data_IF_047849638941
#
_entry.id   IF_047849638941
#
_cell.length_a   1.000
_cell.length_b   1.000
_cell.length_c   1.000
_cell.angle_alpha   90.00
_cell.angle_beta   90.00
_cell.angle_gamma   90.00
#
_symmetry.space_group_name_H-M   'P 1'
#
loop_
_entity.id
_entity.type
_entity.pdbx_description
1 polymer ?
#
# COMPACT_ATOMS: atom_id res chain seq x y z
N UNK A 1 -9.86 7.51 -35.49
CA UNK A 1 -9.40 7.58 -34.67
C UNK A 1 -10.57 8.85 -33.80
N UNK A 2 -11.75 8.67 -33.86
CA UNK A 2 -12.56 9.42 -33.16
C UNK A 2 -13.54 8.87 -32.36
N UNK A 3 -13.35 7.31 -31.80
CA UNK A 3 -13.97 6.73 -31.33
C UNK A 3 -13.75 6.59 -29.35
N UNK A 4 -12.32 7.25 -28.90
CA UNK A 4 -12.06 7.02 -27.58
C UNK A 4 -12.68 7.85 -26.75
N UNK A 5 -12.54 9.15 -27.36
CA UNK A 5 -13.04 10.75 -26.90
C UNK A 5 -14.82 10.89 -26.61
N UNK A 6 -15.36 10.13 -27.06
CA UNK A 6 -16.95 9.99 -26.91
C UNK A 6 -17.19 9.37 -25.72
N UNK A 7 -16.51 8.08 -25.45
CA UNK A 7 -16.90 7.46 -24.51
C UNK A 7 -16.36 8.16 -23.00
N UNK A 8 -15.11 8.63 -22.73
CA UNK A 8 -14.89 9.28 -21.71
C UNK A 8 -15.89 10.34 -21.76
N UNK A 9 -16.36 11.25 -22.65
CA UNK A 9 -17.06 12.24 -22.47
C UNK A 9 -18.58 11.71 -22.13
N UNK A 10 -19.13 10.44 -22.79
CA UNK A 10 -20.49 9.84 -22.23
C UNK A 10 -20.50 9.26 -20.45
N UNK A 11 -19.21 9.04 -20.39
CA UNK A 11 -19.09 8.64 -18.69
C UNK A 11 -19.44 9.40 -17.41
N UNK A 12 -18.38 10.11 -18.07
CA UNK A 12 -18.32 11.20 -17.07
C UNK A 12 -19.85 12.41 -17.19
N UNK A 13 -20.40 12.51 -18.26
CA UNK A 13 -22.02 13.04 -18.26
C UNK A 13 -22.78 11.73 -17.52
N UNK A 14 -22.42 10.71 -17.35
CA UNK A 14 -23.62 10.18 -17.34
C UNK A 14 -23.28 10.25 -15.48
N UNK A 15 -21.99 10.16 -14.69
CA UNK A 15 -21.33 10.40 -13.38
C UNK A 15 -22.13 11.44 -13.27
N UNK A 16 -22.04 12.48 -13.72
CA UNK A 16 -22.55 14.23 -13.15
C UNK A 16 -23.57 13.47 -13.14
N UNK A 17 -24.23 13.22 -14.10
CA UNK A 17 -26.62 13.02 -14.13
C UNK A 17 -26.85 12.50 -12.84
N UNK A 18 -25.93 10.90 -12.47
CA UNK A 18 -26.21 10.25 -11.22
C UNK A 18 -26.05 11.16 -9.75
N UNK A 19 -25.07 12.15 -9.97
CA UNK A 19 -24.75 12.80 -8.83
C UNK A 19 -25.73 13.69 -8.49
N UNK A 20 -25.90 14.70 -9.66
CA UNK A 20 -27.51 15.42 -9.97
C UNK A 20 -29.17 14.56 -9.57
N UNK A 21 -28.97 13.65 -9.63
CA UNK A 21 -30.21 13.04 -8.92
C UNK A 21 -30.29 12.99 -8.02
N UNK A 22 -29.43 12.22 -7.18
CA UNK A 22 -29.14 11.85 -6.00
C UNK A 22 -29.34 13.72 -4.97
N UNK A 23 -28.37 14.68 -5.44
CA UNK A 23 -28.80 15.58 -5.02
C UNK A 23 -30.21 16.34 -4.78
N UNK A 24 -30.90 16.31 -6.28
CA UNK A 24 -32.13 16.43 -6.45
C UNK A 24 -33.47 15.78 -5.80
N UNK A 25 -33.01 14.39 -4.97
CA UNK A 25 -34.00 13.64 -4.69
C UNK A 25 -33.95 14.31 -2.82
N UNK A 26 -33.13 14.71 -2.54
CA UNK A 26 -32.37 15.30 -0.97
C UNK A 26 -32.94 16.86 -0.82
N UNK A 27 -32.87 17.10 -1.84
CA UNK A 27 -33.80 18.79 -2.11
C UNK A 27 -35.66 18.11 -1.76
N UNK A 28 -36.18 17.04 -2.35
CA UNK A 28 -37.52 17.00 -2.54
C UNK A 28 -37.97 16.02 -0.98
N UNK A 29 -37.22 15.72 -0.25
CA UNK A 29 -37.23 15.19 0.54
C UNK A 29 -37.26 16.23 2.29
N UNK A 30 -37.54 17.31 2.03
CA UNK A 30 -37.34 18.16 3.08
C UNK A 30 -35.75 18.08 3.98
N UNK A 31 -34.93 17.03 3.89
CA UNK A 31 -34.27 17.24 4.91
C UNK A 31 -33.22 18.37 4.66
N UNK A 32 -32.56 19.56 5.55
CA UNK A 32 -31.21 20.25 5.78
C UNK A 32 -30.89 19.99 4.48
N UNK A 33 -30.54 21.50 3.54
CA UNK A 33 -29.51 21.64 3.37
C UNK A 33 -27.94 21.27 3.26
N UNK A 34 -27.72 20.24 2.64
CA UNK A 34 -26.53 19.87 3.36
C UNK A 34 -25.37 21.31 3.03
N UNK A 35 -24.60 21.54 4.24
CA UNK A 35 -23.83 22.31 3.93
C UNK A 35 -22.64 22.47 3.31
N UNK A 36 -21.69 23.86 2.38
CA UNK A 36 -21.47 23.31 1.41
C UNK A 36 -20.09 22.35 1.32
N UNK A 37 -19.58 21.79 2.46
CA UNK A 37 -18.96 21.21 2.77
C UNK A 37 -19.14 19.57 2.29
N UNK A 38 -20.12 19.31 1.87
CA UNK A 38 -21.00 18.05 1.58
C UNK A 38 -20.26 17.93 0.39
N UNK A 39 -20.15 18.95 -0.87
CA UNK A 39 -19.91 18.65 -1.88
C UNK A 39 -18.08 18.77 -2.53
N UNK A 40 -18.06 19.31 -1.61
CA UNK A 40 -16.21 19.30 -1.24
C UNK A 40 -15.69 17.99 -1.14
N UNK A 41 -16.31 17.52 0.16
CA UNK A 41 -15.79 15.85 -0.13
C UNK A 41 -16.44 15.04 -1.06
N UNK A 42 -17.02 15.46 -1.39
CA UNK A 42 -17.20 14.60 -3.00
C UNK A 42 -16.25 14.52 -4.31
N UNK A 43 -15.91 15.73 -3.90
CA UNK A 43 -14.44 15.82 -4.62
C UNK A 43 -12.98 15.27 -4.55
N UNK A 44 -13.06 15.33 -2.79
CA UNK A 44 -11.81 15.14 -2.01
C UNK A 44 -11.30 13.61 -2.57
N UNK A 45 -12.02 13.02 -2.42
CA UNK A 45 -12.16 11.08 -2.41
C UNK A 45 -12.05 10.59 -3.81
N UNK A 46 -11.30 11.20 -4.87
CA UNK A 46 -11.31 10.24 -6.37
C UNK A 46 -9.86 10.08 -6.51
N UNK A 47 -8.88 10.05 -5.63
CA UNK A 47 -7.67 9.32 -5.75
C UNK A 47 -7.55 8.12 -4.80
N UNK A 48 -7.05 6.78 -5.09
CA UNK A 48 -7.02 5.99 -4.14
C UNK A 48 -5.52 6.14 -3.49
N UNK A 49 -5.52 6.35 -2.31
CA UNK A 49 -4.78 6.04 -0.79
C UNK A 49 -4.06 4.68 -0.42
N UNK A 50 -2.29 4.93 -0.77
CA UNK A 50 -1.77 3.12 -0.48
C UNK A 50 -1.22 3.78 0.74
N UNK A 51 -1.59 1.81 1.65
CA UNK A 51 -1.22 2.22 3.31
C UNK A 51 0.11 0.80 2.73
N UNK A 52 0.84 1.00 2.89
CA UNK A 52 1.97 0.13 2.89
C UNK A 52 3.15 0.03 4.04
N UNK A 53 3.67 -1.24 4.32
CA UNK A 53 4.79 -1.50 4.80
C UNK A 53 6.21 -1.25 3.95
N UNK A 54 7.05 -0.63 4.50
CA UNK A 54 8.34 -1.05 4.15
C UNK A 54 9.34 -1.87 4.08
N UNK A 55 10.28 -2.44 3.88
CA UNK A 55 11.30 -3.24 3.69
C UNK A 55 12.82 -2.90 4.50
N UNK A 56 12.75 -3.94 5.03
CA UNK A 56 14.30 -3.97 5.91
C UNK A 56 15.25 -5.86 5.54
N UNK A 57 16.30 -5.48 5.91
CA UNK A 57 16.88 -7.01 6.00
C UNK A 57 17.77 -7.40 7.58
N UNK A 58 17.68 -8.14 8.10
CA UNK A 58 18.05 -8.56 9.29
C UNK A 58 18.82 -9.57 9.28
N UNK A 59 19.94 -10.15 9.87
CA UNK A 59 19.68 -11.78 10.00
C UNK A 59 19.15 -12.34 11.63
N UNK A 60 19.65 -13.77 11.55
CA UNK A 60 18.67 -14.44 12.64
C UNK A 60 19.37 -13.85 13.88
N UNK A 61 18.72 -13.78 14.47
CA UNK A 61 18.98 -12.87 16.15
C UNK A 61 19.01 -11.33 15.99
N UNK A 62 19.16 -10.33 15.33
CA UNK A 62 18.95 -9.50 14.76
C UNK A 62 17.36 -8.62 14.74
N UNK A 63 17.67 -7.42 14.61
CA UNK A 63 15.98 -6.67 14.84
C UNK A 63 15.95 -5.67 13.54
N UNK A 64 14.82 -5.53 12.96
CA UNK A 64 14.66 -4.78 12.36
C UNK A 64 13.14 -3.70 12.74
N UNK A 65 13.49 -2.62 12.35
CA UNK A 65 12.13 -1.40 12.18
C UNK A 65 11.83 -1.97 10.58
N UNK A 66 9.99 -1.50 10.70
CA UNK A 66 9.22 -1.83 9.45
C UNK A 66 8.12 -1.21 9.65
N UNK A 67 8.27 0.26 8.67
CA UNK A 67 7.54 1.14 8.79
C UNK A 67 5.87 1.12 8.25
N UNK A 68 4.88 1.44 8.87
CA UNK A 68 3.61 1.44 8.35
C UNK A 68 3.55 2.68 7.69
N UNK A 69 3.10 2.68 6.40
CA UNK A 69 2.92 3.92 6.12
C UNK A 69 1.53 4.28 5.25
N UNK A 70 1.47 6.05 5.32
CA UNK A 70 -0.26 6.17 3.99
C UNK A 70 0.60 7.07 3.25
N UNK A 71 0.25 6.74 2.16
CA UNK A 71 0.45 8.34 0.70
C UNK A 71 -0.67 8.25 0.36
N UNK A 72 -1.10 9.36 -0.39
CA UNK A 72 -2.21 9.88 -1.35
C UNK A 72 -2.09 11.17 -1.54
N UNK A 73 -3.15 11.49 -2.44
CA UNK A 73 -3.38 13.02 -2.92
C UNK A 73 -5.01 13.33 -2.41
N UNK A 74 -5.41 14.77 -2.11
CA UNK A 74 -6.94 14.76 -2.22
C UNK A 74 -7.82 14.04 -1.73
N UNK A 75 -7.53 13.50 -0.76
CA UNK A 75 -8.66 12.68 0.50
C UNK A 75 -8.91 13.70 1.83
N UNK A 76 -9.77 12.73 2.10
CA UNK A 76 -10.23 13.15 3.97
C UNK A 76 -10.93 11.26 4.34
N UNK A 77 -10.33 11.61 5.39
CA UNK A 77 -10.89 10.37 5.97
C UNK A 77 -11.32 10.64 7.71
N UNK A 78 -12.54 10.00 8.05
CA UNK A 78 -12.05 9.80 9.79
C UNK A 78 -12.10 8.75 10.48
N UNK A 79 -12.31 7.73 9.55
CA UNK A 79 -11.96 6.64 10.21
C UNK A 79 -10.84 5.94 9.72
N UNK A 80 -9.80 5.54 10.59
CA UNK A 80 -9.21 4.42 9.81
C UNK A 80 -9.28 3.34 10.72
N UNK A 81 -8.96 2.00 9.61
CA UNK A 81 -9.24 0.46 10.59
C UNK A 81 -7.94 -0.35 10.07
N UNK A 82 -6.97 -0.59 10.30
CA UNK A 82 -5.77 -1.33 9.88
C UNK A 82 -5.38 -2.74 10.53
N UNK A 83 -4.85 -3.86 9.50
CA UNK A 83 -4.68 -4.78 10.44
C UNK A 83 -2.91 -4.91 9.62
N UNK A 84 -1.82 -5.45 10.35
CA UNK A 84 -0.79 -5.81 9.78
C UNK A 84 -0.48 -7.16 10.41
N UNK A 85 -0.31 -8.40 9.35
CA UNK A 85 0.11 -9.84 9.34
C UNK A 85 1.44 -10.26 9.44
N UNK A 86 2.24 -10.86 10.44
CA UNK A 86 3.64 -11.16 10.40
C UNK A 86 3.43 -12.65 10.45
N UNK A 87 4.73 -13.48 10.52
CA UNK A 87 5.13 -15.00 10.91
C UNK A 87 5.91 -14.75 12.28
N UNK A 88 4.96 -15.51 12.99
CA UNK A 88 5.21 -15.59 14.36
C UNK A 88 6.37 -17.15 14.29
N UNK A 89 6.41 -17.90 13.61
CA UNK A 89 7.59 -18.71 13.35
C UNK A 89 9.07 -18.42 12.87
N UNK A 90 9.01 -17.36 12.34
CA UNK A 90 10.31 -16.12 12.21
C UNK A 90 10.27 -14.95 12.50
N UNK A 91 9.35 -14.00 13.11
CA UNK A 91 9.53 -12.92 13.62
C UNK A 91 8.66 -12.77 14.81
N UNK A 92 9.73 -12.61 15.58
CA UNK A 92 9.13 -11.75 17.35
C UNK A 92 8.97 -10.13 17.08
N UNK A 93 7.30 -9.63 17.45
CA UNK A 93 7.73 -8.36 17.43
C UNK A 93 7.99 -8.18 18.91
N UNK A 94 8.56 -6.93 18.98
CA UNK A 94 9.14 -6.15 20.59
C UNK A 94 8.79 -5.24 20.79
N UNK A 95 8.34 -4.18 19.58
CA UNK A 95 8.07 -2.80 20.08
C UNK A 95 7.00 -2.50 18.93
N UNK A 96 5.71 -1.53 19.12
CA UNK A 96 4.89 -0.68 17.66
C UNK A 96 5.26 0.56 18.63
N UNK A 97 5.65 1.36 18.03
CA UNK A 97 5.68 3.48 17.95
C UNK A 97 5.06 3.80 17.24
N UNK A 98 4.62 5.22 17.65
CA UNK A 98 3.72 6.00 16.78
C UNK A 98 4.81 6.58 16.15
N UNK A 99 4.00 7.12 14.86
CA UNK A 99 4.45 7.72 13.69
C UNK A 99 3.77 9.24 13.91
N UNK A 100 4.22 10.06 13.02
CA UNK A 100 3.70 11.24 12.64
C UNK A 100 2.53 11.63 11.88
N UNK A 101 2.36 10.57 10.85
CA UNK A 101 1.16 9.81 9.81
C UNK A 101 0.01 10.54 11.14
N UNK A 102 -0.52 10.32 12.26
CA UNK A 102 -1.82 10.65 12.95
C UNK A 102 -1.82 11.59 14.10
N UNK A 103 -2.54 12.38 14.22
CA UNK A 103 -2.52 13.09 15.03
C UNK A 103 -3.29 12.51 16.66
N UNK A 104 -2.33 12.07 17.16
CA UNK A 104 -2.37 10.94 18.63
C UNK A 104 -3.42 11.35 19.93
N UNK A 105 -3.31 13.07 19.77
CA UNK A 105 -3.69 13.25 21.03
C UNK A 105 -4.77 14.23 21.03
N UNK A 106 -5.17 14.42 19.60
CA UNK A 106 -6.77 14.69 18.91
C UNK A 106 -7.63 13.47 18.26
N UNK A 107 -6.68 12.40 18.77
CA UNK A 107 -7.78 11.27 18.32
C UNK A 107 -8.09 9.92 19.07
N UNK A 108 -9.39 9.28 19.26
CA UNK A 108 -9.68 8.22 19.72
C UNK A 108 -8.70 7.01 19.06
N UNK A 109 -8.21 6.90 19.57
CA UNK A 109 -7.00 5.11 19.17
C UNK A 109 -7.21 3.91 19.90
N UNK A 110 -6.54 2.90 19.14
CA UNK A 110 -6.59 1.78 20.10
C UNK A 110 -5.48 0.98 18.94
N UNK A 111 -4.61 0.52 19.73
CA UNK A 111 -3.61 -0.55 19.06
C UNK A 111 -4.14 -1.90 20.00
N UNK A 112 -3.75 -2.76 18.90
CA UNK A 112 -4.19 -4.21 19.91
C UNK A 112 -2.95 -5.46 19.14
N UNK A 113 -1.81 -5.35 19.84
CA UNK A 113 -0.96 -6.64 19.41
C UNK A 113 -1.15 -7.77 20.31
N UNK A 114 -2.21 -8.16 21.01
CA UNK A 114 -2.41 -8.87 22.28
C UNK A 114 -2.95 -10.69 21.70
N UNK A 115 -2.83 -10.65 19.82
CA UNK A 115 -2.58 -11.70 19.40
C UNK A 115 -1.49 -11.93 18.57
N UNK A 116 -0.56 -12.98 18.77
CA UNK A 116 0.63 -13.03 17.67
C UNK A 116 0.45 -13.01 16.25
N UNK A 117 1.49 -12.37 15.71
CA UNK A 117 1.17 -12.50 14.29
C UNK A 117 0.00 -11.27 13.39
N UNK A 118 -0.33 -10.68 14.84
CA UNK A 118 -1.50 -9.75 14.41
C UNK A 118 -1.22 -8.54 15.02
N UNK A 119 -1.25 -7.14 14.37
CA UNK A 119 -1.23 -6.10 14.81
C UNK A 119 -2.45 -4.91 14.24
N UNK A 120 -3.13 -4.97 15.40
CA UNK A 120 -4.47 -4.02 14.76
C UNK A 120 -4.54 -2.76 14.85
N UNK A 121 -4.66 -1.45 14.33
CA UNK A 121 -4.86 -0.39 14.96
C UNK A 121 -6.55 0.17 14.47
N UNK A 122 -6.76 0.92 15.01
CA UNK A 122 -8.25 1.78 15.09
C UNK A 122 -8.05 3.31 15.19
N UNK A 123 -7.99 4.14 14.51
CA UNK A 123 -8.05 5.51 14.53
C UNK A 123 -9.53 6.45 14.00
N UNK A 124 -10.10 7.30 14.99
CA UNK A 124 -10.97 7.80 14.73
C UNK A 124 -10.52 9.51 15.46
N UNK A 125 -10.85 10.11 14.12
CA UNK A 125 -10.80 11.65 14.27
C UNK A 125 -12.37 12.27 14.75
N UNK A 126 -12.33 12.92 16.13
CA UNK A 126 -13.76 13.05 16.25
C UNK A 126 -13.77 14.56 15.38
N UNK A 127 -15.57 15.19 14.90
CA UNK A 127 -15.91 16.25 14.68
C UNK A 127 -15.28 16.70 12.87
N UNK A 128 -15.28 17.54 12.34
CA UNK A 128 -15.22 17.91 11.08
C UNK A 128 -13.96 17.88 10.56
N UNK A 129 -12.57 17.64 11.52
CA UNK A 129 -11.49 17.58 11.32
C UNK A 129 -10.93 16.27 10.70
N UNK A 130 -10.46 15.56 9.93
CA UNK A 130 -9.97 14.16 9.53
C UNK A 130 -8.59 14.20 9.45
N UNK A 131 -8.14 12.99 8.62
CA UNK A 131 -7.10 12.96 7.27
C UNK A 131 -7.12 13.53 6.59
N UNK A 132 -5.75 14.03 6.38
CA UNK A 132 -5.72 14.19 4.52
C UNK A 132 -4.07 14.25 4.20
N UNK A 133 -3.71 14.30 3.10
CA UNK A 133 -2.85 14.30 2.57
C UNK A 133 -1.34 15.34 3.10
N UNK A 134 -1.73 15.79 4.35
CA UNK A 134 -0.99 16.38 5.39
C UNK A 134 -0.66 15.02 6.39
N UNK A 135 -1.27 14.32 6.14
CA UNK A 135 -0.99 13.16 7.19
C UNK A 135 -0.04 11.88 6.49
N UNK A 136 0.17 12.42 4.93
CA UNK A 136 0.87 11.09 4.55
C UNK A 136 2.54 10.97 5.61
N UNK A 137 2.76 10.11 5.41
CA UNK A 137 3.81 9.65 5.78
C UNK A 137 4.13 8.50 7.36
N UNK A 138 4.47 8.25 7.80
CA UNK A 138 4.21 7.11 9.03
C UNK A 138 3.50 7.06 10.03
N UNK A 139 2.61 5.73 9.61
CA UNK A 139 1.47 5.67 10.98
C UNK A 139 2.49 5.43 12.31
N UNK A 140 2.73 3.90 12.26
CA UNK A 140 3.84 2.96 13.12
C UNK A 140 4.88 2.78 12.56
N UNK A 141 5.71 2.62 13.63
CA UNK A 141 7.27 1.79 13.33
C UNK A 141 7.23 0.74 14.06
N UNK A 142 6.99 -0.84 13.24
CA UNK A 142 6.94 -1.44 14.26
C UNK A 142 8.61 -2.33 14.59
N UNK A 143 8.93 -2.79 15.14
CA UNK A 143 10.64 -3.62 15.39
C UNK A 143 10.22 -4.73 16.00
N UNK A 144 11.14 -5.75 14.91
CA UNK A 144 10.67 -7.05 15.23
C UNK A 144 12.66 -8.03 15.15
N UNK A 145 12.41 -8.81 15.95
CA UNK A 145 13.26 -9.92 16.08
C UNK A 145 13.18 -10.82 15.24
N UNK A 146 14.67 -11.07 14.30
CA UNK A 146 14.26 -12.19 13.61
C UNK A 146 14.34 -13.55 14.15
N UNK A 147 13.72 -14.68 14.13
CA UNK A 147 14.17 -15.93 15.27
C UNK A 147 15.40 -16.49 14.21
N UNK A 148 15.95 -17.02 15.13
CA UNK A 148 17.33 -17.99 15.23
C UNK A 148 16.66 -19.35 14.37
N UNK A 149 15.44 -19.74 14.21
CA UNK A 149 15.12 -21.01 12.91
C UNK A 149 14.51 -20.48 11.75
N UNK A 150 14.28 -18.79 11.65
CA UNK A 150 13.40 -17.98 10.34
C UNK A 150 15.11 -18.64 8.97
N UNK A 151 14.63 -19.25 8.12
CA UNK A 151 15.04 -19.63 7.02
C UNK A 151 14.57 -19.05 5.52
N UNK A 152 13.66 -18.15 6.17
CA UNK A 152 12.78 -17.59 4.57
C UNK A 152 12.83 -16.39 5.17
N UNK A 153 12.65 -15.36 4.01
CA UNK A 153 11.83 -14.18 3.83
C UNK A 153 10.69 -13.87 4.78
N UNK A 154 10.39 -12.83 5.30
CA UNK A 154 9.34 -12.93 6.06
C UNK A 154 8.50 -11.79 5.42
N UNK A 155 7.20 -12.00 5.02
CA UNK A 155 6.14 -10.74 4.61
C UNK A 155 5.50 -9.86 5.68
N UNK A 156 5.56 -8.83 5.50
CA UNK A 156 4.94 -7.98 6.13
C UNK A 156 3.79 -7.84 5.55
N UNK A 157 2.08 -8.17 5.58
CA UNK A 157 1.10 -8.37 4.92
C UNK A 157 0.38 -6.97 5.81
N UNK A 158 0.15 -5.87 4.82
CA UNK A 158 -1.14 -4.40 5.13
C UNK A 158 -2.73 -5.01 4.66
N UNK A 159 -3.50 -4.95 5.42
CA UNK A 159 -4.63 -5.39 4.78
C UNK A 159 -5.59 -3.84 5.81
N UNK A 160 -6.15 -3.27 4.89
CA UNK A 160 -6.94 -1.70 5.35
C UNK A 160 -8.70 -2.61 5.38
N UNK A 161 -9.01 -2.82 6.92
CA UNK A 161 -10.18 -3.24 7.04
C UNK A 161 -11.36 -1.29 7.12
N UNK A 162 -10.76 -1.04 6.88
CA UNK A 162 -11.95 0.73 7.12
C UNK A 162 -10.99 1.67 7.11
N UNK A 163 -11.28 2.89 5.82
CA UNK A 163 -10.97 3.85 5.73
C UNK A 163 -11.56 5.05 4.93
N UNK A 164 -12.46 5.37 6.00
CA UNK A 164 -13.72 6.16 5.52
C UNK A 164 -13.83 7.54 5.82
N UNK A 165 -14.41 8.45 5.02
CA UNK A 165 -15.04 9.66 5.24
C UNK A 165 -16.32 9.12 6.40
N UNK A 166 -16.46 10.61 6.83
CA UNK A 166 -17.82 10.70 7.66
C UNK A 166 -18.76 11.45 7.96
N UNK A 167 -19.66 12.11 7.36
CA UNK A 167 -20.53 13.53 7.15
C UNK A 167 -21.32 13.06 8.96
N UNK A 168 -21.98 11.73 9.38
CA UNK A 168 -22.60 11.57 10.72
C UNK A 168 -22.04 10.31 11.09
N UNK A 169 -22.31 10.05 12.06
CA UNK A 169 -22.51 8.62 12.67
C UNK A 169 -22.79 7.68 11.53
N UNK A 170 -24.25 7.46 10.97
CA UNK A 170 -24.80 6.57 9.78
C UNK A 170 -24.23 6.95 8.75
N UNK A 171 -23.87 8.04 8.00
CA UNK A 171 -23.05 8.38 7.02
C UNK A 171 -21.68 8.06 6.85
N UNK A 172 -21.27 6.96 6.17
CA UNK A 172 -19.93 6.50 5.85
C UNK A 172 -19.90 6.07 4.49
N UNK A 173 -19.02 7.11 4.30
CA UNK A 173 -18.01 6.80 2.65
C UNK A 173 -16.87 6.21 2.36
N UNK A 174 -16.58 5.06 2.06
CA UNK A 174 -15.20 4.38 1.97
C UNK A 174 -14.37 5.58 0.93
N UNK A 175 -12.72 5.91 1.39
CA UNK A 175 -11.72 6.45 0.33
C UNK A 175 -10.99 4.93 -0.32
N UNK A 176 -11.06 4.97 -1.55
CA UNK A 176 -10.57 4.25 -1.94
C UNK A 176 -9.51 3.69 -1.64
N UNK A 177 -8.51 2.91 -1.73
CA UNK A 177 -7.59 2.06 -1.04
C UNK A 177 -6.61 1.26 -1.91
N UNK A 178 -5.61 1.23 -1.65
CA UNK A 178 -4.35 -0.05 -1.79
C UNK A 178 -3.43 -0.30 -1.05
N UNK A 179 -3.21 -1.44 -0.79
CA UNK A 179 -2.15 -2.07 -0.12
C UNK A 179 -0.69 -2.42 -0.83
N UNK A 180 0.19 -2.15 0.28
CA UNK A 180 1.52 -3.13 -0.50
C UNK A 180 2.11 -3.91 0.61
N UNK A 181 2.46 -4.90 0.87
CA UNK A 181 3.36 -5.86 1.80
C UNK A 181 4.67 -5.02 1.64
N UNK A 182 5.26 -5.26 3.06
CA UNK A 182 6.43 -4.98 3.25
C UNK A 182 7.67 -6.35 3.70
N UNK A 183 8.81 -6.48 3.45
CA UNK A 183 9.24 -7.68 3.71
C UNK A 183 10.59 -7.54 4.87
N UNK A 184 10.82 -8.22 5.67
CA UNK A 184 11.77 -8.49 6.36
C UNK A 184 12.74 -9.63 5.57
N UNK A 185 14.04 -9.17 4.82
CA UNK A 185 14.62 -10.43 4.34
C UNK A 185 15.77 -10.60 5.36
N UNK A 186 15.88 -12.42 5.60
CA UNK A 186 16.85 -12.75 6.41
C UNK A 186 18.13 -12.98 5.81
N UNK A 187 18.88 -13.09 6.41
CA UNK A 187 20.46 -13.21 6.60
C UNK A 187 21.11 -12.03 5.57
N UNK A 188 20.72 -10.93 5.96
CA UNK A 188 21.26 -10.06 5.19
C UNK A 188 21.39 -9.58 3.42
N UNK A 189 20.33 -10.24 3.30
CA UNK A 189 19.99 -9.76 1.20
C UNK A 189 19.61 -8.58 1.98
N UNK A 190 20.25 -7.39 1.02
CA UNK A 190 19.36 -5.95 0.59
C UNK A 190 18.57 -6.66 -0.14
N UNK A 191 17.26 -5.56 -0.10
CA UNK A 191 16.11 -5.71 -0.63
C UNK A 191 16.30 -5.94 -2.13
N UNK A 192 16.75 -6.88 -2.72
CA UNK A 192 16.56 -7.33 -4.18
C UNK A 192 16.23 -6.22 -5.07
N UNK A 193 17.15 -5.04 -5.66
CA UNK A 193 16.92 -4.44 -6.65
C UNK A 193 16.01 -4.71 -7.74
N UNK A 194 14.84 -5.02 -8.00
CA UNK A 194 13.80 -5.22 -9.13
C UNK A 194 14.49 -5.04 -10.52
N UNK A 195 14.21 -6.27 -10.71
CA UNK A 195 15.36 -6.73 -11.45
C UNK A 195 16.81 -7.00 -11.93
N UNK A 196 17.10 -6.52 -10.46
CA UNK A 196 18.94 -7.06 -9.99
C UNK A 196 18.97 -8.90 -10.42
N UNK A 197 19.85 -9.40 -10.91
CA UNK A 197 19.04 -10.77 -11.49
C UNK A 197 20.71 -11.26 -10.24
N UNK A 198 21.35 -10.66 -10.77
CA UNK A 198 23.36 -11.25 -10.02
C UNK A 198 23.92 -10.53 -8.46
N UNK A 199 22.58 -10.09 -8.46
CA UNK A 199 22.52 -9.49 -6.67
C UNK A 199 23.59 -8.45 -6.64
N UNK A 200 24.25 -7.76 -7.43
CA UNK A 200 25.43 -6.92 -6.98
C UNK A 200 24.68 -5.16 -6.92
N UNK A 201 23.25 -4.77 -6.75
CA UNK A 201 22.69 -4.05 -6.25
C UNK A 201 22.41 -3.06 -7.11
N UNK A 202 22.71 -3.53 -9.31
CA UNK A 202 23.08 -2.24 -9.68
C UNK A 202 21.99 -3.28 -10.91
N UNK A 203 20.53 -2.87 -11.33
CA UNK A 203 20.16 -3.29 -12.72
C UNK A 203 21.24 -2.94 -13.95
N UNK A 204 21.55 -3.91 -14.68
CA UNK A 204 22.16 -3.65 -15.47
C UNK A 204 21.65 -4.37 -16.66
N UNK A 205 22.65 -4.82 -18.03
CA UNK A 205 22.44 -5.37 -19.22
C UNK A 205 22.85 -6.99 -18.81
N UNK A 206 23.65 -6.82 -17.56
CA UNK A 206 24.18 -8.05 -17.13
C UNK A 206 22.76 -8.88 -16.72
N UNK A 207 22.11 -8.53 -16.24
CA UNK A 207 21.24 -8.67 -15.32
C UNK A 207 19.68 -9.34 -15.82
N UNK A 208 19.68 -8.65 -17.90
CA UNK A 208 18.91 -8.95 -18.39
C UNK A 208 19.20 -10.45 -19.17
N UNK A 209 20.31 -10.38 -19.21
CA UNK A 209 21.08 -11.38 -19.64
C UNK A 209 20.92 -12.33 -19.01
N UNK A 210 20.96 -12.37 -18.08
CA UNK A 210 20.85 -13.76 -16.88
C UNK A 210 19.07 -14.17 -16.52
N UNK A 211 18.61 -13.13 -16.50
CA UNK A 211 17.05 -13.58 -17.16
C UNK A 211 16.48 -14.76 -18.36
N UNK A 212 16.91 -13.95 -19.19
CA UNK A 212 16.84 -14.12 -20.42
C UNK A 212 18.07 -15.59 -20.52
N UNK A 213 18.66 -16.35 -20.06
CA UNK A 213 19.53 -17.62 -19.56
C UNK A 213 18.42 -17.78 -18.92
N UNK A 214 17.91 -17.84 -17.87
CA UNK A 214 17.14 -18.51 -16.41
C UNK A 214 15.71 -19.08 -17.80
N UNK A 215 15.02 -18.03 -18.53
CA UNK A 215 13.61 -18.27 -19.45
C UNK A 215 14.41 -19.07 -20.70
N UNK A 216 15.24 -19.59 -20.71
CA UNK A 216 16.14 -20.72 -21.48
C UNK A 216 16.39 -22.25 -21.07
N UNK A 217 15.82 -21.89 -20.15
CA UNK A 217 16.88 -23.39 -19.06
C UNK A 217 18.15 -23.29 -19.06
N UNK A 218 18.62 -21.96 -19.57
CA UNK A 218 20.49 -22.23 -19.19
C UNK A 218 20.94 -21.74 -17.80
N UNK A 219 20.47 -21.08 -17.39
CA UNK A 219 21.21 -20.54 -15.60
C UNK A 219 19.59 -20.96 -14.81
N UNK A 220 19.82 -20.91 -13.61
CA UNK A 220 18.76 -21.19 -12.49
C UNK A 220 18.98 -19.82 -11.79
N UNK A 221 18.00 -18.61 -10.86
CA UNK A 221 17.31 -18.06 -10.22
C UNK A 221 17.37 -18.75 -8.94
N UNK A 222 17.71 -18.40 -7.85
CA UNK A 222 16.26 -18.76 -6.39
C UNK A 222 15.45 -18.44 -6.67
N UNK A 223 13.92 -19.06 -5.94
CA UNK A 223 12.90 -18.44 -6.21
C UNK A 223 12.26 -16.84 -5.56
N UNK A 224 13.18 -16.36 -4.96
CA UNK A 224 13.40 -15.03 -4.06
C UNK A 224 14.08 -14.06 -5.56
N UNK A 225 15.23 -14.08 -5.91
CA UNK A 225 15.43 -13.15 -7.38
C UNK A 225 14.78 -13.57 -8.63
N UNK A 226 13.83 -14.61 -8.51
CA UNK A 226 12.94 -15.02 -9.89
C UNK A 226 11.58 -14.37 -9.43
N UNK A 227 11.60 -13.88 -8.22
CA UNK A 227 10.64 -12.82 -8.06
C UNK A 227 10.64 -11.57 -8.37
N UNK A 228 12.02 -11.02 -7.57
CA UNK A 228 12.61 -9.71 -8.58
C UNK A 228 12.13 -9.62 -9.98
N UNK A 229 12.46 -10.54 -10.71
CA UNK A 229 12.73 -10.42 -12.15
C UNK A 229 11.69 -10.55 -12.88
N UNK A 230 10.63 -11.21 -12.37
CA UNK A 230 9.17 -10.70 -13.07
C UNK A 230 8.65 -9.07 -12.89
N UNK A 231 9.20 -8.71 -13.75
CA UNK A 231 9.02 -7.64 -14.27
C UNK A 231 7.50 -7.07 -14.97
N UNK A 232 6.92 -8.12 -15.23
CA UNK A 232 5.64 -7.64 -15.76
C UNK A 232 4.63 -8.09 -15.37
N UNK A 233 4.69 -8.91 -13.99
CA UNK A 233 4.38 -9.30 -12.67
C UNK A 233 3.36 -10.51 -13.14
N UNK A 234 3.24 -11.30 -14.46
CA UNK A 234 2.94 -12.42 -14.66
C UNK A 234 2.90 -14.22 -13.65
N UNK A 235 4.11 -13.64 -12.65
CA UNK A 235 4.50 -14.82 -12.21
C UNK A 235 5.43 -16.07 -12.83
N UNK A 236 5.64 -15.34 -13.86
CA UNK A 236 6.46 -15.93 -14.37
C UNK A 236 8.07 -15.49 -14.99
N UNK A 237 9.34 -16.06 -14.75
CA UNK A 237 10.24 -15.13 -15.15
C UNK A 237 10.43 -15.77 -16.79
N UNK A 238 9.87 -15.06 -17.81
CA UNK A 238 10.06 -15.36 -19.44
C UNK A 238 10.98 -14.19 -20.08
N UNK A 239 11.45 -14.15 -21.30
CA UNK A 239 12.03 -13.28 -22.19
C UNK A 239 11.35 -12.51 -22.01
N UNK A 240 10.17 -11.68 -21.91
CA UNK A 240 9.71 -10.40 -21.87
C UNK A 240 10.15 -9.72 -20.76
N UNK A 241 10.42 -10.27 -19.87
CA UNK A 241 11.16 -9.94 -18.50
C UNK A 241 12.27 -9.56 -18.64
N UNK A 242 13.30 -10.00 -19.25
CA UNK A 242 14.41 -9.64 -19.83
C UNK A 242 14.29 -8.71 -20.36
N UNK A 243 13.41 -8.35 -21.26
CA UNK A 243 13.51 -7.20 -21.99
C UNK A 243 13.21 -5.69 -21.36
N UNK A 244 11.80 -6.21 -20.66
CA UNK A 244 11.59 -4.85 -19.72
C UNK A 244 13.12 -4.49 -18.61
N UNK A 245 13.64 -5.80 -18.51
CA UNK A 245 14.77 -5.39 -17.46
C UNK A 245 15.89 -4.64 -17.95
N UNK A 246 16.04 -4.59 -19.15
CA UNK A 246 16.94 -4.58 -20.68
C UNK A 246 16.84 -2.77 -20.44
N UNK A 247 15.51 -2.86 -20.76
CA UNK A 247 14.61 -1.60 -21.23
C UNK A 247 15.47 -0.26 -19.87
N UNK A 248 14.61 -0.76 -18.31
CA UNK A 248 15.34 -0.11 -17.37
C UNK A 248 16.86 -0.05 -17.24
N UNK A 249 17.47 -0.82 -17.62
CA UNK A 249 19.04 -0.87 -17.35
C UNK A 249 19.16 0.50 -18.65
N UNK A 250 18.45 0.87 -19.65
CA UNK A 250 18.84 1.39 -20.84
C UNK A 250 18.33 3.03 -20.43
N UNK A 251 17.52 3.20 -19.13
CA UNK A 251 17.00 4.56 -19.29
C UNK A 251 15.62 4.18 -19.93
N UNK A 252 15.39 3.26 -20.81
CA UNK A 252 14.21 3.46 -21.58
C UNK A 252 12.83 3.02 -21.36
N UNK A 253 12.61 3.36 -19.73
CA UNK A 253 11.12 3.07 -19.21
C UNK A 253 9.75 3.77 -19.45
#
# INVERSE_FOLDING_TARGET
MTNGKTKNAKRGFIELLAAAIILAAAVLCGFVRPAAASAEALRINTETVLFYADTAAAAAGESADINLCIEGEDYLAHALAVTVWYDTEALELNSVTRGSAIDWENTLNHLDTSLPGRISLGVLYPGNEGMTQANNGIIHTMNFTVLAGAAEDSEIRVEVKKFNYMMTDDDQYPVPTQTQSGWIFVNGGEPGVPGDADGDGVVTAADALLVMRCALGTAELSPETAALCDADGDGNVTLSDAVLILRAALGLG
#
